data_IF_744302521854
#
_entry.id   IF_744302521854
#
_cell.length_a   1.000
_cell.length_b   1.000
_cell.length_c   1.000
_cell.angle_alpha   90.00
_cell.angle_beta   90.00
_cell.angle_gamma   90.00
#
_symmetry.space_group_name_H-M   'P 1'
#
loop_
_entity.id
_entity.type
_entity.pdbx_description
1 polymer ?
#
# COMPACT_ATOMS: atom_id res chain seq x y z
N UNK A 1 26.36 16.57 14.53
CA UNK A 1 25.21 16.21 13.88
C UNK A 1 25.18 15.99 12.43
N UNK A 2 24.54 14.60 12.66
CA UNK A 2 24.41 14.17 11.03
C UNK A 2 22.89 15.01 10.88
N UNK A 3 22.60 15.72 9.87
CA UNK A 3 21.53 15.74 9.46
C UNK A 3 20.69 14.68 9.19
N UNK A 4 18.92 14.66 9.04
CA UNK A 4 18.42 13.43 8.39
C UNK A 4 19.01 13.79 7.06
N UNK A 5 19.02 12.62 6.47
CA UNK A 5 19.23 12.01 4.83
C UNK A 5 17.47 12.37 4.51
N UNK A 6 17.53 12.59 2.83
CA UNK A 6 15.99 12.93 2.46
C UNK A 6 15.43 11.48 2.19
N UNK A 7 16.55 10.35 2.26
CA UNK A 7 15.75 9.03 2.42
C UNK A 7 14.98 8.24 3.70
N UNK A 8 15.56 9.15 4.87
CA UNK A 8 15.54 8.58 6.40
C UNK A 8 13.97 9.69 6.52
N UNK A 9 14.13 10.42 6.14
CA UNK A 9 12.53 11.36 5.81
C UNK A 9 11.67 10.71 5.15
N UNK A 10 11.90 9.98 3.90
CA UNK A 10 11.11 9.37 3.08
C UNK A 10 9.98 8.38 4.25
N UNK A 11 11.25 6.90 4.60
CA UNK A 11 10.79 5.64 5.41
C UNK A 11 10.36 6.07 6.18
N UNK A 12 10.22 7.83 6.90
CA UNK A 12 9.49 7.63 8.45
C UNK A 12 8.41 7.73 7.67
N UNK A 13 8.36 8.90 6.70
CA UNK A 13 6.75 9.12 6.06
C UNK A 13 6.48 8.53 5.85
N UNK A 14 6.72 7.22 4.86
CA UNK A 14 5.86 5.54 4.54
C UNK A 14 5.41 5.03 5.84
N UNK A 15 6.41 4.79 6.68
CA UNK A 15 5.95 4.05 8.17
C UNK A 15 4.86 5.01 8.80
N UNK A 16 4.87 6.42 8.70
CA UNK A 16 3.87 6.87 9.61
C UNK A 16 2.59 6.67 9.03
N UNK A 17 1.96 7.14 7.31
CA UNK A 17 1.32 6.72 6.81
C UNK A 17 0.47 5.34 6.80
N UNK A 18 1.41 4.04 6.99
CA UNK A 18 1.21 2.95 7.20
C UNK A 18 0.26 3.26 8.42
N UNK A 19 1.17 3.39 9.39
CA UNK A 19 0.53 2.96 10.86
C UNK A 19 -1.19 4.20 10.96
N UNK A 20 -0.82 5.61 10.22
CA UNK A 20 -2.05 5.80 9.92
C UNK A 20 -3.71 5.13 9.29
N UNK A 21 -3.01 4.88 7.91
CA UNK A 21 -3.67 3.68 7.46
C UNK A 21 -4.62 2.54 8.20
N UNK A 22 -3.56 1.83 9.14
CA UNK A 22 -3.84 1.23 9.69
C UNK A 22 -5.28 1.34 10.74
N UNK A 23 -4.97 2.58 11.42
CA UNK A 23 -5.81 2.98 12.38
C UNK A 23 -7.54 3.31 11.73
N UNK A 24 -7.06 4.40 10.78
CA UNK A 24 -8.84 4.74 9.82
C UNK A 24 -9.43 3.50 9.51
N UNK A 25 -8.80 2.09 9.17
CA UNK A 25 -9.18 1.08 8.54
C UNK A 25 -9.92 0.17 9.83
N UNK A 26 -9.56 0.39 11.39
CA UNK A 26 -9.47 -0.41 12.05
C UNK A 26 -10.05 0.35 13.64
N UNK A 27 -10.22 1.17 13.22
CA UNK A 27 -11.34 2.30 13.98
C UNK A 27 -12.89 2.41 13.84
N UNK A 28 -13.86 2.22 14.49
CA UNK A 28 -15.09 1.91 14.76
C UNK A 28 -15.62 3.71 14.35
N UNK A 29 -16.42 3.67 13.66
CA UNK A 29 -17.30 4.59 12.98
C UNK A 29 -17.10 5.78 14.73
N UNK A 30 -17.51 4.83 16.09
CA UNK A 30 -18.28 5.87 16.85
C UNK A 30 -16.28 5.64 17.95
N UNK A 31 -15.27 5.44 18.07
CA UNK A 31 -14.17 5.75 18.41
C UNK A 31 -13.38 7.03 17.79
N UNK A 32 -12.27 7.15 18.75
CA UNK A 32 -11.50 8.81 17.96
C UNK A 32 -10.23 7.93 17.47
N UNK A 33 -9.71 8.10 16.70
CA UNK A 33 -8.60 7.90 16.42
C UNK A 33 -7.52 7.74 17.19
N UNK A 34 -6.22 6.69 16.98
CA UNK A 34 -5.38 6.82 17.91
C UNK A 34 -4.05 7.34 17.33
N UNK A 35 -4.02 7.01 15.89
CA UNK A 35 -3.47 8.24 14.65
C UNK A 35 -3.36 9.94 15.13
N UNK A 36 -3.27 10.37 16.04
CA UNK A 36 -3.04 12.28 16.74
C UNK A 36 -2.42 12.45 17.87
N UNK A 37 -1.98 13.47 18.03
CA UNK A 37 -1.96 14.38 19.28
C UNK A 37 -2.96 14.26 20.23
N UNK A 38 -2.96 14.18 21.18
CA UNK A 38 -4.21 14.35 22.27
C UNK A 38 -4.01 15.14 23.07
N UNK A 39 -5.12 16.21 22.95
CA UNK A 39 -5.06 17.54 23.88
C UNK A 39 -5.48 16.92 25.12
N UNK A 40 -5.08 17.03 26.22
CA UNK A 40 -6.32 17.14 27.96
C UNK A 40 -6.80 18.28 27.91
N UNK A 41 -6.87 19.35 27.31
CA UNK A 41 -7.68 20.26 27.66
C UNK A 41 -8.10 21.28 26.59
N UNK A 42 -9.10 22.06 26.92
CA UNK A 42 -9.47 22.89 25.52
C UNK A 42 -7.88 24.28 24.81
N UNK A 43 -7.10 24.66 25.56
CA UNK A 43 -5.96 24.90 25.34
C UNK A 43 -4.84 23.84 24.60
N UNK A 44 -5.25 24.44 23.02
CA UNK A 44 -4.00 23.69 22.17
C UNK A 44 -2.76 23.44 22.34
N UNK A 45 -2.20 24.06 23.65
CA UNK A 45 -0.80 24.09 24.41
C UNK A 45 -0.61 22.44 25.24
N UNK A 46 -1.82 22.22 25.64
CA UNK A 46 -1.69 21.40 26.75
C UNK A 46 -1.91 19.80 26.36
N UNK A 47 -0.93 19.48 25.61
CA UNK A 47 -0.69 18.41 24.58
C UNK A 47 0.04 17.19 25.42
N UNK A 48 -0.39 15.69 25.22
CA UNK A 48 -0.28 15.00 25.58
C UNK A 48 1.29 14.93 25.89
N UNK A 49 2.00 14.42 26.44
CA UNK A 49 3.43 13.74 26.74
C UNK A 49 3.67 12.99 25.06
N UNK A 50 4.87 13.61 24.36
CA UNK A 50 5.49 13.33 23.43
C UNK A 50 6.07 12.03 23.20
N UNK A 51 6.99 11.17 24.48
CA UNK A 51 6.83 9.96 24.71
C UNK A 51 5.60 8.98 24.30
N UNK A 52 4.54 9.47 25.62
CA UNK A 52 3.57 8.40 25.46
C UNK A 52 2.77 8.36 23.74
N UNK A 53 2.98 9.33 22.81
CA UNK A 53 2.03 9.77 21.32
C UNK A 53 3.52 8.93 20.87
N UNK A 54 4.65 8.94 20.86
CA UNK A 54 5.57 8.21 20.22
C UNK A 54 5.35 6.47 20.26
N UNK A 55 4.86 6.12 21.20
CA UNK A 55 4.62 4.47 21.87
C UNK A 55 3.86 4.57 21.45
N UNK A 56 2.44 5.01 21.45
CA UNK A 56 0.93 4.81 20.65
C UNK A 56 1.15 4.43 19.42
N UNK A 57 2.11 5.74 18.81
CA UNK A 57 2.31 5.23 17.47
C UNK A 57 3.05 4.34 16.58
N UNK A 58 4.11 4.03 17.59
CA UNK A 58 4.67 2.41 17.06
C UNK A 58 4.08 1.00 17.49
N UNK A 59 3.24 1.55 18.29
CA UNK A 59 2.15 0.10 18.48
C UNK A 59 1.20 0.12 17.20
N UNK A 60 0.76 1.03 16.41
CA UNK A 60 -0.39 1.37 15.27
C UNK A 60 0.71 0.43 14.49
N UNK A 61 2.13 1.40 14.07
CA UNK A 61 2.71 0.62 13.21
C UNK A 61 3.12 -0.91 13.50
N UNK A 62 3.65 -1.44 14.90
CA UNK A 62 4.07 -3.07 14.62
C UNK A 62 2.25 -3.40 14.51
N UNK A 63 1.14 -2.97 14.90
CA UNK A 63 -0.20 -3.97 14.31
C UNK A 63 -0.30 -3.75 12.92
N UNK A 64 -0.09 -2.88 12.67
CA UNK A 64 0.16 -2.54 10.73
C UNK A 64 0.91 -3.84 10.20
N UNK A 65 2.36 -3.57 10.83
CA UNK A 65 2.96 -4.30 9.86
C UNK A 65 2.42 -5.97 10.27
N UNK A 66 2.14 -6.32 11.04
CA UNK A 66 1.34 -7.74 11.62
C UNK A 66 0.25 -8.25 10.98
N UNK A 67 -0.44 -7.25 10.67
CA UNK A 67 -1.76 -7.69 10.13
C UNK A 67 -1.75 -7.30 8.46
N UNK A 68 -1.00 -6.05 8.03
CA UNK A 68 -1.40 -5.76 6.90
C UNK A 68 0.11 -6.28 5.91
N UNK A 69 1.58 -6.31 6.59
CA UNK A 69 2.29 -6.95 5.87
C UNK A 69 2.77 -7.92 6.31
N UNK A 70 1.65 -8.79 7.11
CA UNK A 70 2.40 -10.37 7.49
C UNK A 70 3.95 -10.43 8.43
N UNK A 71 4.10 -9.73 8.72
CA UNK A 71 5.42 -9.53 9.06
C UNK A 71 5.16 -10.42 10.55
N UNK A 72 6.38 -11.27 10.76
CA UNK A 72 6.28 -12.16 11.93
C UNK A 72 5.86 -10.89 13.67
N UNK A 73 5.21 -11.37 14.50
CA UNK A 73 5.00 -10.74 15.81
C UNK A 73 6.35 -10.20 16.23
N UNK A 74 7.66 -10.93 16.54
CA UNK A 74 8.45 -11.25 17.22
C UNK A 74 9.47 -10.18 16.26
N UNK A 75 9.45 -9.67 15.00
CA UNK A 75 10.21 -9.14 14.22
C UNK A 75 9.56 -7.56 13.84
N UNK A 76 7.67 -7.55 14.57
CA UNK A 76 7.63 -6.64 14.32
C UNK A 76 7.53 -5.35 15.57
N UNK A 77 7.89 -6.54 16.81
CA UNK A 77 8.35 -5.91 17.75
C UNK A 77 9.56 -5.07 18.10
N UNK A 78 10.57 -5.64 17.35
CA UNK A 78 11.87 -4.70 17.09
C UNK A 78 11.86 -3.42 16.23
N UNK A 79 10.51 -3.42 15.61
CA UNK A 79 10.54 -2.01 14.03
C UNK A 79 9.91 -1.07 15.30
N UNK A 80 10.61 0.05 14.48
CA UNK A 80 10.49 1.59 15.45
C UNK A 80 9.67 1.87 13.84
N UNK A 81 8.50 2.81 14.13
CA UNK A 81 7.89 3.63 12.96
C UNK A 81 8.98 5.15 12.54
N UNK A 82 9.68 5.55 13.49
CA UNK A 82 10.86 7.02 13.20
C UNK A 82 12.29 6.01 13.97
N UNK A 83 13.57 6.09 13.84
CA UNK A 83 14.54 5.95 15.15
C UNK A 83 14.52 7.13 15.26
N UNK A 84 14.95 7.47 16.36
CA UNK A 84 14.29 8.97 17.65
C UNK A 84 16.58 9.47 17.25
N UNK A 85 17.05 9.12 17.34
CA UNK A 85 18.41 9.20 17.27
C UNK A 85 18.58 9.91 15.88
N UNK A 86 17.53 9.26 14.49
CA UNK A 86 17.67 9.99 13.63
C UNK A 86 17.26 11.30 13.13
N UNK A 87 16.09 11.33 13.69
CA UNK A 87 14.75 11.93 13.87
C UNK A 87 14.15 12.59 15.23
N UNK A 88 14.58 13.98 15.77
CA UNK A 88 14.36 13.96 17.33
C UNK A 88 12.29 14.06 17.46
N UNK A 89 12.22 13.63 18.43
CA UNK A 89 10.90 13.79 18.56
C UNK A 89 9.93 14.57 18.39
N UNK A 90 10.28 16.19 18.49
CA UNK A 90 9.55 17.11 18.04
C UNK A 90 9.04 17.18 16.62
N UNK A 91 10.25 16.66 15.84
CA UNK A 91 9.88 16.54 14.26
C UNK A 91 8.86 15.54 13.75
N UNK A 92 8.82 14.56 14.77
CA UNK A 92 7.66 13.08 14.45
C UNK A 92 6.23 13.81 15.08
N UNK A 93 6.71 14.32 16.15
CA UNK A 93 5.23 15.06 16.64
C UNK A 93 4.58 16.18 15.31
N UNK A 94 5.47 16.97 14.55
CA UNK A 94 5.12 17.60 14.09
C UNK A 94 3.76 17.44 12.75
N UNK A 95 5.18 15.86 12.09
CA UNK A 95 4.69 15.40 10.82
C UNK A 95 3.35 14.59 11.77
N UNK A 96 3.04 13.89 12.77
CA UNK A 96 1.64 13.58 12.90
C UNK A 96 0.67 14.39 13.07
N UNK A 97 0.60 15.48 13.48
CA UNK A 97 0.00 16.53 13.60
C UNK A 97 -0.23 17.06 12.58
N UNK A 98 0.62 16.80 11.75
CA UNK A 98 0.17 17.27 9.97
C UNK A 98 -0.59 16.26 9.21
N UNK A 99 -0.51 15.33 9.46
CA UNK A 99 -0.70 13.89 8.95
C UNK A 99 -2.40 13.71 9.37
N UNK A 100 -2.86 13.97 10.65
CA UNK A 100 -3.56 14.00 11.75
C UNK A 100 -5.08 14.53 10.70
N UNK A 101 -4.96 15.71 9.87
CA UNK A 101 -5.83 16.62 10.04
C UNK A 101 -6.04 15.93 8.47
N UNK A 102 -5.82 14.73 7.71
CA UNK A 102 -6.42 13.88 6.67
C UNK A 102 -7.16 12.98 7.11
N UNK A 103 -8.16 12.46 6.11
CA UNK A 103 -8.70 11.11 5.87
C UNK A 103 -7.67 10.31 4.48
N UNK A 104 -6.94 9.31 4.47
CA UNK A 104 -6.15 8.95 3.87
C UNK A 104 -7.92 7.85 2.99
N UNK A 105 -8.32 7.36 3.90
CA UNK A 105 -9.62 6.29 3.14
C UNK A 105 -10.49 7.20 2.55
N UNK A 106 -11.44 8.16 3.29
CA UNK A 106 -12.17 9.24 2.42
C UNK A 106 -11.61 10.06 1.55
N UNK A 107 -10.24 10.57 1.37
CA UNK A 107 -9.27 11.23 0.47
C UNK A 107 -9.66 10.47 -1.07
N UNK A 108 -9.16 8.92 -0.71
CA UNK A 108 -9.95 7.99 -1.75
C UNK A 108 -11.31 8.27 -2.54
N UNK A 109 -12.07 8.27 -1.66
CA UNK A 109 -13.83 8.37 -2.42
C UNK A 109 -14.05 9.67 -2.98
N UNK A 110 -12.60 10.79 -3.45
CA UNK A 110 -13.01 12.04 -4.04
C UNK A 110 -14.23 12.28 -5.21
N UNK A 111 -14.37 12.48 -5.62
CA UNK A 111 -15.92 12.80 -6.88
C UNK A 111 -15.46 12.52 -8.04
N UNK A 112 -13.87 12.73 -8.42
CA UNK A 112 -13.52 12.43 -9.67
C UNK A 112 -12.83 11.44 -10.47
N UNK A 113 -13.02 10.31 -10.09
CA UNK A 113 -12.13 9.21 -10.07
C UNK A 113 -10.39 9.80 -10.49
N UNK A 114 -10.16 10.69 -10.17
CA UNK A 114 -8.54 11.14 -9.94
C UNK A 114 -8.22 10.10 -8.19
N UNK A 115 -7.18 9.39 -8.48
CA UNK A 115 -6.39 9.23 -7.74
C UNK A 115 -5.17 10.10 -7.46
N UNK A 116 -5.70 10.98 -6.46
CA UNK A 116 -4.66 12.52 -6.43
C UNK A 116 -3.57 11.64 -5.29
N UNK A 117 -4.82 10.67 -4.69
CA UNK A 117 -3.30 10.48 -3.25
C UNK A 117 -2.53 8.92 -3.69
N UNK A 118 -3.27 8.40 -4.57
CA UNK A 118 -2.16 7.35 -4.88
C UNK A 118 -0.55 8.11 -5.92
N UNK A 119 -1.09 8.67 -6.85
CA UNK A 119 -0.45 9.62 -7.54
C UNK A 119 0.50 10.83 -7.26
N UNK A 120 0.55 11.33 -6.04
CA UNK A 120 1.18 11.94 -5.02
C UNK A 120 2.07 11.31 -4.24
N UNK A 121 1.58 9.77 -3.83
CA UNK A 121 2.37 8.81 -2.98
C UNK A 121 3.25 8.16 -3.99
N UNK A 122 3.13 8.02 -5.43
CA UNK A 122 3.90 7.34 -6.00
C UNK A 122 5.00 8.31 -6.65
N UNK A 123 4.63 9.65 -6.39
CA UNK A 123 5.64 11.12 -7.17
C UNK A 123 6.70 10.89 -5.67
N UNK A 124 6.31 11.00 -4.75
CA UNK A 124 7.32 11.00 -3.20
C UNK A 124 8.14 9.81 -3.47
N UNK A 125 7.45 8.66 -3.49
CA UNK A 125 8.49 7.16 -4.23
C UNK A 125 9.54 7.36 -5.26
N UNK A 126 9.17 8.06 -6.02
CA UNK A 126 10.24 8.45 -7.41
C UNK A 126 10.94 9.10 -6.84
N UNK A 127 10.60 10.29 -5.98
CA UNK A 127 11.55 11.77 -5.48
C UNK A 127 12.80 10.91 -4.59
N UNK A 128 11.80 10.36 -3.72
CA UNK A 128 12.82 9.82 -2.80
C UNK A 128 13.77 8.70 -3.07
N UNK A 129 13.56 8.08 -4.41
CA UNK A 129 14.42 7.03 -4.59
C UNK A 129 15.70 7.20 -5.36
N UNK A 130 15.41 8.13 -6.25
CA UNK A 130 16.09 9.05 -7.30
C UNK A 130 17.61 9.16 -6.83
N UNK A 131 17.54 9.49 -5.15
CA UNK A 131 18.76 9.61 -4.43
C UNK A 131 19.00 8.40 -4.03
N UNK A 132 18.59 7.19 -3.65
CA UNK A 132 19.25 5.95 -3.25
C UNK A 132 20.27 5.37 -4.86
N UNK A 133 21.14 5.34 -4.45
CA UNK A 133 22.23 4.30 -4.98
C UNK A 133 21.64 3.24 -6.10
N UNK A 134 20.94 3.91 -7.44
CA UNK A 134 21.08 3.00 -8.69
C UNK A 134 19.73 2.33 -8.79
N UNK A 135 19.20 2.53 -8.34
CA UNK A 135 17.49 2.18 -8.60
C UNK A 135 17.00 2.97 -9.74
N UNK A 136 16.45 2.59 -10.68
CA UNK A 136 16.22 2.95 -11.74
C UNK A 136 14.47 3.17 -11.71
N UNK A 137 13.38 3.97 -11.99
CA UNK A 137 12.31 3.63 -12.09
C UNK A 137 12.20 3.49 -13.39
N UNK A 138 11.04 2.30 -13.84
CA UNK A 138 10.82 2.27 -15.37
C UNK A 138 9.47 3.24 -15.67
N UNK A 139 9.77 4.35 -16.65
CA UNK A 139 8.55 5.24 -17.08
C UNK A 139 7.15 4.75 -17.28
N UNK A 140 6.31 5.43 -16.66
CA UNK A 140 4.49 4.57 -16.62
C UNK A 140 4.03 4.63 -17.89
N UNK A 141 4.80 5.17 -18.84
CA UNK A 141 4.44 4.89 -20.34
C UNK A 141 4.60 3.53 -21.33
N UNK A 142 6.50 3.52 -20.25
CA UNK A 142 6.61 2.23 -20.85
C UNK A 142 6.36 1.00 -20.29
N UNK A 143 5.77 1.06 -19.03
CA UNK A 143 5.02 0.42 -18.14
C UNK A 143 3.87 -0.55 -18.62
N UNK A 144 2.67 1.12 -19.29
CA UNK A 144 1.62 0.57 -19.71
C UNK A 144 1.69 -0.01 -21.82
N UNK A 145 2.77 0.08 -21.83
CA UNK A 145 3.09 -0.22 -23.37
C UNK A 145 3.58 -1.83 -22.86
N UNK A 146 4.17 -1.90 -22.29
CA UNK A 146 4.29 -3.29 -21.75
C UNK A 146 3.59 -4.09 -21.73
N UNK A 147 2.52 -3.88 -20.75
CA UNK A 147 1.13 -4.09 -20.53
C UNK A 147 -0.07 -4.71 -21.31
N UNK A 148 -0.15 -3.35 -22.23
CA UNK A 148 -0.75 -3.82 -23.35
C UNK A 148 -0.53 -4.65 -24.45
N UNK A 149 1.12 -4.59 -24.70
CA UNK A 149 1.90 -5.41 -25.90
C UNK A 149 1.85 -7.07 -25.01
N UNK A 150 1.71 -6.95 -23.83
CA UNK A 150 1.29 -8.88 -23.31
C UNK A 150 -0.61 -8.88 -23.73
N UNK A 151 -1.25 -8.01 -24.06
CA UNK A 151 -2.30 -8.49 -23.85
C UNK A 151 -2.92 -8.58 -22.78
N UNK A 152 -2.70 -7.97 -21.44
CA UNK A 152 -3.10 -8.45 -20.34
C UNK A 152 -4.70 -8.35 -19.92
N UNK A 153 -4.98 -7.23 -20.80
CA UNK A 153 -6.66 -6.62 -21.23
C UNK A 153 -7.36 -8.15 -21.86
N UNK A 154 -7.12 -8.28 -22.67
CA UNK A 154 -7.53 -9.57 -23.76
C UNK A 154 -7.43 -10.60 -22.76
N UNK A 155 -6.49 -10.93 -22.09
CA UNK A 155 -6.10 -12.39 -21.02
C UNK A 155 -7.27 -12.39 -19.80
N UNK A 156 -6.87 -11.37 -19.44
CA UNK A 156 -8.05 -11.21 -18.36
C UNK A 156 -9.87 -10.97 -18.47
N UNK A 157 -10.65 -11.07 -20.01
CA UNK A 157 -11.34 -10.98 -20.56
C UNK A 157 -11.98 -12.45 -20.60
N UNK A 158 -10.78 -13.34 -21.04
CA UNK A 158 -11.01 -14.49 -21.66
C UNK A 158 -10.67 -15.43 -20.23
N UNK A 159 -10.10 -14.82 -19.09
CA UNK A 159 -9.98 -15.89 -18.11
C UNK A 159 -11.24 -15.85 -17.17
N UNK A 160 -11.90 -14.76 -17.42
CA UNK A 160 -13.25 -14.61 -16.36
C UNK A 160 -14.54 -15.03 -17.20
N UNK A 161 -14.67 -14.93 -18.12
CA UNK A 161 -15.39 -15.60 -19.26
C UNK A 161 -15.25 -17.14 -19.03
N UNK A 162 -14.37 -17.94 -19.08
CA UNK A 162 -13.92 -19.16 -19.19
C UNK A 162 -13.57 -19.57 -17.72
N UNK A 163 -13.64 -19.31 -16.84
CA UNK A 163 -12.77 -19.64 -15.04
C UNK A 163 -13.41 -19.22 -13.94
N UNK A 164 -14.17 -18.11 -14.61
CA UNK A 164 -14.95 -17.24 -13.30
C UNK A 164 -13.71 -16.63 -12.67
N UNK A 165 -12.56 -16.24 -12.72
CA UNK A 165 -11.24 -15.37 -12.42
C UNK A 165 -10.48 -14.57 -12.93
N UNK A 166 -9.80 -14.12 -12.69
CA UNK A 166 -8.30 -13.30 -13.52
C UNK A 166 -7.32 -14.11 -13.34
N UNK A 167 -6.10 -14.04 -14.63
CA UNK A 167 -4.93 -14.80 -14.51
C UNK A 167 -4.31 -13.87 -12.94
N UNK A 168 -3.41 -15.11 -12.50
CA UNK A 168 -2.36 -14.59 -11.17
C UNK A 168 -1.15 -13.92 -11.74
N UNK A 169 -1.16 -12.18 -11.74
CA UNK A 169 -0.13 -11.37 -11.81
C UNK A 169 1.05 -11.28 -10.66
N UNK A 170 2.45 -11.82 -11.65
CA UNK A 170 3.51 -11.65 -10.24
C UNK A 170 4.96 -11.03 -10.93
N UNK A 171 5.35 -9.78 -9.97
CA UNK A 171 6.72 -9.07 -10.50
C UNK A 171 7.93 -9.56 -9.19
N UNK A 172 8.63 -10.37 -9.97
CA UNK A 172 9.68 -11.12 -9.08
C UNK A 172 10.69 -9.86 -8.76
N UNK A 173 10.47 -8.89 -9.07
CA UNK A 173 11.63 -7.61 -8.62
C UNK A 173 10.78 -6.32 -8.87
N UNK A 174 9.74 -5.99 -7.65
CA UNK A 174 8.55 -5.33 -7.76
C UNK A 174 9.05 -3.55 -7.39
N UNK A 175 10.43 -3.66 -7.10
CA UNK A 175 11.07 -2.44 -6.94
C UNK A 175 9.68 -1.32 -6.38
N UNK A 176 9.88 0.36 -7.02
CA UNK A 176 8.64 0.75 -6.62
C UNK A 176 7.15 0.19 -6.61
N UNK A 177 6.85 -0.62 -7.61
CA UNK A 177 5.53 -1.36 -7.36
C UNK A 177 4.66 -0.64 -8.54
N UNK A 178 5.38 0.17 -9.69
CA UNK A 178 4.87 0.76 -10.72
C UNK A 178 4.33 0.06 -11.66
N UNK A 179 4.37 -1.31 -11.76
CA UNK A 179 4.08 -2.49 -12.49
C UNK A 179 2.77 -2.71 -11.97
N UNK A 180 2.51 -3.27 -11.03
CA UNK A 180 1.96 -3.91 -10.16
C UNK A 180 0.82 -2.83 -10.16
N UNK A 181 1.04 -1.21 -10.10
CA UNK A 181 0.33 -0.53 -10.03
C UNK A 181 -0.67 -0.34 -11.34
N UNK A 182 0.26 0.16 -12.50
CA UNK A 182 -0.54 0.39 -13.65
C UNK A 182 -1.36 -0.79 -14.31
N UNK A 183 -0.82 -2.09 -13.85
CA UNK A 183 -1.57 -3.68 -14.04
C UNK A 183 -2.88 -3.24 -13.38
N UNK A 184 -2.77 -3.08 -11.99
CA UNK A 184 -4.40 -2.96 -11.71
C UNK A 184 -5.10 -2.13 -11.91
N UNK A 185 -4.64 -0.88 -12.45
CA UNK A 185 -5.68 0.53 -12.97
C UNK A 185 -6.05 -0.35 -14.65
N UNK A 186 -5.10 -0.31 -14.85
CA UNK A 186 -5.50 -0.70 -16.77
C UNK A 186 -6.41 -2.06 -16.32
N UNK A 187 -6.70 -3.32 -15.57
CA UNK A 187 -7.21 -4.36 -15.84
C UNK A 187 -8.69 -4.10 -14.82
N UNK A 188 -8.85 -2.70 -14.24
CA UNK A 188 -9.96 -2.42 -13.78
C UNK A 188 -11.11 -1.88 -14.57
N UNK A 189 -10.24 -0.75 -15.25
CA UNK A 189 -10.72 0.34 -16.05
C UNK A 189 -11.01 -0.69 -17.40
N UNK A 190 -10.37 -1.60 -18.46
CA UNK A 190 -10.69 -2.21 -18.91
C UNK A 190 -11.71 -3.19 -19.06
N UNK A 191 -12.25 -3.65 -17.36
CA UNK A 191 -13.08 -4.42 -17.04
C UNK A 191 -14.60 -4.06 -16.91
N UNK A 192 -14.31 -2.87 -16.17
CA UNK A 192 -15.54 -1.92 -16.14
C UNK A 192 -16.07 -1.37 -16.93
N UNK A 193 -15.28 -0.60 -18.18
CA UNK A 193 -15.50 0.43 -19.38
C UNK A 193 -15.44 -0.27 -19.86
N UNK A 194 -14.36 -0.93 -20.32
CA UNK A 194 -14.09 -0.96 -22.21
C UNK A 194 -14.40 -2.66 -22.70
N UNK A 195 -14.97 -3.26 -21.52
CA UNK A 195 -15.13 -4.83 -21.70
C UNK A 195 -16.57 -5.22 -20.99
N UNK A 196 -16.93 -4.22 -20.45
CA UNK A 196 -18.07 -5.21 -19.55
C UNK A 196 -18.87 -5.61 -20.41
N UNK A 197 -19.43 -5.29 -21.81
CA UNK A 197 -20.42 -5.75 -22.62
C UNK A 197 -19.68 -7.14 -23.32
N UNK A 198 -18.55 -7.63 -23.10
CA UNK A 198 -17.89 -8.54 -23.64
C UNK A 198 -17.92 -10.02 -22.57
N UNK A 199 -18.41 -9.80 -20.99
CA UNK A 199 -18.56 -10.86 -20.27
C UNK A 199 -19.09 -11.43 -20.98
N UNK A 200 -19.36 -12.56 -20.44
CA UNK A 200 -20.75 -13.24 -20.80
C UNK A 200 -21.85 -12.90 -19.91
N UNK A 201 -22.71 -13.40 -20.14
CA UNK A 201 -24.21 -13.23 -19.37
C UNK A 201 -24.47 -14.14 -18.57
N UNK A 202 -23.97 -15.11 -17.55
CA UNK A 202 -24.10 -15.96 -15.92
C UNK A 202 -24.25 -15.34 -15.25
N UNK A 203 -24.86 -16.09 -14.40
CA UNK A 203 -24.92 -15.89 -13.05
C UNK A 203 -23.21 -16.22 -12.23
N UNK A 204 -22.42 -16.72 -12.25
CA UNK A 204 -20.97 -16.82 -11.71
C UNK A 204 -20.32 -15.86 -12.10
N UNK A 205 -20.05 -15.47 -13.40
CA UNK A 205 -19.26 -14.01 -13.72
C UNK A 205 -19.82 -13.02 -13.34
N UNK A 206 -21.21 -12.34 -13.04
CA UNK A 206 -22.06 -11.29 -12.54
C UNK A 206 -21.90 -11.48 -11.50
N UNK A 207 -21.68 -12.91 -10.33
CA UNK A 207 -21.09 -12.64 -8.86
C UNK A 207 -19.65 -12.16 -8.98
N UNK A 208 -18.73 -12.71 -10.05
CA UNK A 208 -17.44 -12.58 -10.25
C UNK A 208 -17.30 -10.73 -9.97
N UNK A 209 -18.00 -10.65 -11.05
CA UNK A 209 -17.79 -8.91 -11.48
C UNK A 209 -18.33 -8.30 -10.16
N UNK A 210 -19.52 -8.57 -9.59
CA UNK A 210 -19.91 -7.60 -8.10
C UNK A 210 -18.82 -7.70 -6.74
N UNK A 211 -18.46 -8.86 -6.78
CA UNK A 211 -17.44 -9.39 -5.55
C UNK A 211 -16.15 -8.52 -5.76
N UNK A 212 -15.59 -8.29 -7.31
CA UNK A 212 -14.52 -7.84 -7.20
C UNK A 212 -13.83 -6.40 -8.02
N UNK A 213 -15.21 -5.64 -8.78
CA UNK A 213 -14.82 -4.75 -9.33
C UNK A 213 -15.97 -3.89 -8.86
N UNK A 214 -16.85 -4.33 -8.15
CA UNK A 214 -18.40 -3.23 -7.69
C UNK A 214 -18.33 -2.63 -6.37
N UNK A 215 -17.78 -3.22 -5.06
CA UNK A 215 -17.55 -2.45 -4.29
C UNK A 215 -17.39 -0.88 -4.50
N UNK A 216 -17.97 -0.12 -3.67
CA UNK A 216 -17.95 1.47 -4.13
C UNK A 216 -16.62 1.73 -3.60
N UNK A 217 -16.04 1.60 -2.50
CA UNK A 217 -14.98 1.78 -1.64
C UNK A 217 -14.04 0.99 -2.17
N UNK A 218 -13.72 -0.23 -2.42
CA UNK A 218 -12.53 -0.75 -2.96
C UNK A 218 -12.84 -1.58 -4.06
N UNK A 219 -12.71 -1.05 -5.71
CA UNK A 219 -13.34 -1.36 -6.95
C UNK A 219 -11.80 -2.37 -7.61
N UNK A 220 -10.79 -2.26 -6.72
CA UNK A 220 -9.67 -2.87 -6.83
C UNK A 220 -9.33 -4.29 -5.93
N UNK A 221 -10.33 -4.42 -5.20
CA UNK A 221 -10.32 -6.03 -4.45
C UNK A 221 -10.00 -7.07 -5.07
N UNK A 222 -10.33 -7.40 -6.34
CA UNK A 222 -9.79 -8.51 -6.88
C UNK A 222 -8.10 -8.71 -7.12
N UNK A 223 -7.19 -7.41 -6.88
CA UNK A 223 -5.86 -7.32 -6.53
C UNK A 223 -5.01 -8.12 -5.21
N UNK A 224 -5.58 -8.27 -4.34
CA UNK A 224 -5.77 -9.09 -2.90
C UNK A 224 -5.31 -10.80 -3.23
N UNK A 225 -6.57 -10.84 -4.27
CA UNK A 225 -6.41 -12.63 -4.91
C UNK A 225 -5.05 -12.63 -5.64
N UNK A 226 -5.14 -11.94 -6.93
CA UNK A 226 -4.41 -12.19 -8.41
C UNK A 226 -3.24 -11.33 -8.34
N UNK A 227 -2.82 -10.29 -7.88
CA UNK A 227 -1.67 -9.46 -7.80
C UNK A 227 -0.33 -10.43 -6.67
N UNK A 228 0.73 -10.40 -7.00
CA UNK A 228 1.81 -10.45 -6.33
C UNK A 228 3.32 -10.20 -6.53
N UNK A 229 3.92 -8.91 -5.53
CA UNK A 229 5.38 -8.59 -5.63
C UNK A 229 6.43 -9.13 -4.63
N UNK A 230 7.45 -9.04 -5.23
CA UNK A 230 8.76 -9.45 -4.69
C UNK A 230 9.65 -8.26 -4.80
N UNK A 231 9.98 -8.08 -3.30
CA UNK A 231 10.97 -7.00 -2.99
C UNK A 231 11.68 -7.16 -2.42
N UNK A 232 13.40 -7.41 -2.40
CA UNK A 232 14.12 -7.71 -1.37
C UNK A 232 14.10 -6.79 -0.48
N UNK A 233 14.17 -5.87 -1.10
CA UNK A 233 14.71 -4.22 0.05
C UNK A 233 13.04 -4.52 1.34
N UNK A 234 13.05 -4.36 2.22
CA UNK A 234 11.88 -4.32 3.63
C UNK A 234 11.47 -3.15 3.59
N UNK A 235 11.92 -1.78 3.32
CA UNK A 235 11.40 -0.83 3.69
C UNK A 235 10.68 -0.11 2.39
N UNK A 236 11.30 -0.85 1.25
CA UNK A 236 10.92 -0.45 -0.25
C UNK A 236 9.29 -1.26 -0.56
N UNK A 237 9.59 -2.58 0.06
CA UNK A 237 8.03 -3.25 0.12
C UNK A 237 7.05 -2.73 0.69
N UNK A 238 7.97 -2.10 1.75
CA UNK A 238 6.56 -1.50 2.84
C UNK A 238 6.18 -0.30 2.13
N UNK A 239 7.14 0.24 1.28
CA UNK A 239 6.38 1.86 0.59
C UNK A 239 5.43 1.26 -0.60
N UNK A 240 6.11 -0.23 -1.18
CA UNK A 240 5.23 -0.82 -2.03
C UNK A 240 3.76 -1.06 -1.61
N UNK A 241 3.65 -1.30 -0.49
CA UNK A 241 2.39 -1.73 0.20
C UNK A 241 1.52 -0.57 0.39
N UNK A 242 1.90 0.22 1.11
CA UNK A 242 1.59 1.49 0.98
C UNK A 242 0.87 1.87 -0.57
N UNK A 243 1.34 1.98 -1.13
CA UNK A 243 1.26 2.32 -2.49
C UNK A 243 -0.29 1.87 -3.02
N UNK A 244 0.03 0.13 -3.03
CA UNK A 244 -1.11 -0.28 -3.35
C UNK A 244 -2.52 -0.13 -2.58
N UNK A 245 -2.35 0.02 -1.15
CA UNK A 245 -3.45 0.32 -0.48
C UNK A 245 -4.07 1.46 -0.57
N UNK A 246 -3.26 2.82 -1.16
CA UNK A 246 -3.58 3.94 -1.67
C UNK A 246 -4.46 3.92 -2.70
N UNK A 247 -4.06 3.43 -3.73
CA UNK A 247 -4.58 3.04 -5.31
C UNK A 247 -5.52 1.45 -4.94
N UNK A 248 -6.35 1.25 -3.92
CA UNK A 248 -7.49 0.39 -3.56
C UNK A 248 -7.52 -0.78 -3.87
N UNK A 249 -6.26 -1.60 -3.66
CA UNK A 249 -5.95 -3.10 -3.67
C UNK A 249 -6.37 -3.86 -2.32
N UNK A 250 -6.54 -3.21 -1.30
CA UNK A 250 -6.97 -3.44 -0.11
C UNK A 250 -5.93 -4.29 0.29
N UNK A 251 -5.35 -4.95 0.15
CA UNK A 251 -3.96 -5.69 0.51
C UNK A 251 -3.63 -6.61 -0.38
N UNK A 252 -2.31 -5.93 -1.22
CA UNK A 252 -1.90 -6.81 -1.89
C UNK A 252 -0.48 -7.47 -1.39
N UNK A 253 -0.59 -9.03 -2.25
CA UNK A 253 0.82 -9.86 -1.59
C UNK A 253 1.81 -9.31 -2.05
N UNK A 254 2.29 -8.64 -1.47
CA UNK A 254 3.48 -7.84 -1.69
C UNK A 254 4.27 -8.37 -0.65
N UNK A 255 5.43 -9.36 -0.83
CA UNK A 255 6.69 -10.10 0.18
C UNK A 255 8.08 -9.49 -0.52
N UNK A 256 8.44 -9.03 0.94
CA UNK A 256 9.82 -8.09 1.38
C UNK A 256 10.54 -9.61 2.03
N UNK A 257 12.21 -9.55 1.20
CA UNK A 257 13.00 -10.27 1.93
C UNK A 257 13.86 -9.16 3.36
N UNK A 258 14.63 -9.53 4.31
CA UNK A 258 15.39 -8.71 4.98
C UNK A 258 16.50 -8.08 4.44
N UNK A 259 16.43 -8.21 3.16
CA UNK A 259 17.65 -6.91 2.62
C UNK A 259 19.03 -7.76 2.61
N UNK A 260 19.38 -9.38 2.63
CA UNK A 260 20.48 -9.96 2.59
C UNK A 260 20.43 -10.80 1.68
N UNK A 261 19.04 -10.87 0.69
CA UNK A 261 19.41 -11.54 -0.53
C UNK A 261 18.53 -12.63 -1.08
N UNK A 262 17.09 -12.75 0.07
CA UNK A 262 16.45 -13.91 -0.29
C UNK A 262 15.08 -13.49 0.45
N UNK A 263 14.74 -12.12 -0.66
CA UNK A 263 12.93 -11.94 -1.50
C UNK A 263 12.16 -13.25 -1.71
N UNK A 264 12.54 -13.79 -1.95
CA UNK A 264 11.42 -15.25 -2.98
C UNK A 264 11.59 -15.92 -1.55
N UNK A 265 12.08 -16.10 -0.27
CA UNK A 265 11.86 -17.39 0.61
C UNK A 265 10.30 -16.71 1.25
N UNK A 266 10.20 -15.94 1.27
CA UNK A 266 8.77 -15.15 1.99
C UNK A 266 7.34 -15.97 1.20
N UNK A 267 7.96 -15.22 -0.09
CA UNK A 267 6.84 -15.91 -0.90
C UNK A 267 6.64 -17.82 -1.27
N UNK A 268 7.87 -18.56 -1.21
CA UNK A 268 7.64 -19.52 -1.65
C UNK A 268 7.19 -20.14 -0.48
N UNK A 269 7.41 -20.18 0.77
CA UNK A 269 6.55 -19.74 2.03
C UNK A 269 4.94 -19.75 2.27
N UNK A 270 4.78 -18.59 1.89
CA UNK A 270 2.98 -18.63 1.30
C UNK A 270 2.18 -19.34 0.46
N UNK A 271 3.07 -19.53 -0.45
CA UNK A 271 2.44 -20.51 -1.86
C UNK A 271 2.36 -22.19 -1.02
N UNK A 272 3.39 -22.35 -0.61
CA UNK A 272 3.31 -23.60 0.58
C UNK A 272 1.97 -23.79 1.40
N UNK A 273 2.18 -22.74 1.87
CA UNK A 273 1.05 -22.69 2.86
C UNK A 273 -0.62 -22.98 2.36
N UNK A 274 -0.35 -21.74 1.29
CA UNK A 274 -1.85 -21.40 0.92
C UNK A 274 -2.00 -22.43 -0.68
N UNK A 275 -1.63 -23.22 -1.01
CA UNK A 275 -1.55 -24.43 -1.99
C UNK A 275 -2.19 -23.37 -3.44
N UNK A 276 -1.25 -22.44 -3.58
CA UNK A 276 -1.97 -21.58 -4.75
C UNK A 276 -0.62 -22.16 -6.08
#
# INVERSE_FOLDING_TARGET
>A
GGGTGDTDIFYALVKLILAKLYDEQNTADNEEYKFQIFSYSDDKNDLEDPDAAYDRINNLYREALTSMLNTPKEKAQQLYVVDQEKMGLSKIIYAIQTLEEYSFIEGRRSYDGTDLLGDFFESIIRDGFKQTKGQFFTHTNIVKFIIYALQVDNLSIEKINNENKLPYFIDPSAGSGTFLIELMKIVTKTIKIKQKDNLKQNNNIRNFYNDNFMPDDNENKWANQFIYGIENNFDLGTAIKVNMILNGDGNANIFSGDGKGDGLLPFENYIKKNGV
#
